data_IF_150623490369
#
_entry.id   IF_150623490369
#
_cell.length_a   1.000
_cell.length_b   1.000
_cell.length_c   1.000
_cell.angle_alpha   90.00
_cell.angle_beta   90.00
_cell.angle_gamma   90.00
#
_symmetry.space_group_name_H-M   'P 1'
#
loop_
_entity.id
_entity.type
_entity.pdbx_description
1 polymer ?
#
# COMPACT_ATOMS: atom_id res chain seq x y z
N UNK A 1 12.44 13.19 13.30
CA UNK A 1 11.57 13.03 12.24
C UNK A 1 12.57 11.67 11.31
N UNK A 2 10.96 10.99 11.11
CA UNK A 2 11.09 9.63 10.94
C UNK A 2 10.84 9.26 9.20
N UNK A 3 10.25 10.28 8.78
CA UNK A 3 9.76 10.28 7.68
C UNK A 3 10.38 11.16 6.96
N UNK A 4 10.98 11.04 5.85
CA UNK A 4 11.84 11.60 4.53
C UNK A 4 11.22 11.75 3.21
N UNK A 5 10.11 12.28 2.36
CA UNK A 5 9.82 12.14 1.65
C UNK A 5 11.00 12.92 0.28
N UNK A 6 10.99 12.28 -0.97
CA UNK A 6 11.89 12.54 -1.91
C UNK A 6 11.14 12.04 -3.30
N UNK A 7 11.70 12.43 -4.22
CA UNK A 7 11.72 12.33 -5.87
C UNK A 7 12.45 11.42 -6.08
N UNK A 8 12.25 10.35 -6.40
CA UNK A 8 13.23 9.28 -7.37
C UNK A 8 13.63 9.91 -8.79
N UNK A 9 14.44 10.39 -9.32
CA UNK A 9 15.15 11.50 -10.59
C UNK A 9 14.72 10.24 -11.67
N UNK A 10 15.69 9.14 -11.21
CA UNK A 10 14.97 7.80 -12.42
C UNK A 10 13.68 7.25 -13.05
N UNK A 11 13.02 7.62 -11.96
CA UNK A 11 11.53 7.14 -12.38
C UNK A 11 10.65 7.96 -11.60
N UNK A 12 10.88 9.40 -11.41
CA UNK A 12 10.32 10.29 -11.23
C UNK A 12 8.73 9.83 -10.08
N UNK A 13 9.19 8.71 -9.27
CA UNK A 13 7.92 8.46 -8.64
C UNK A 13 8.32 9.07 -6.92
N UNK A 14 7.35 9.78 -6.67
CA UNK A 14 7.54 10.24 -4.75
C UNK A 14 7.92 8.71 -4.17
N UNK A 15 8.95 8.54 -3.35
CA UNK A 15 9.35 7.87 -2.58
C UNK A 15 9.02 8.47 -0.66
N UNK A 16 9.08 7.56 -0.17
CA UNK A 16 8.08 8.17 1.33
C UNK A 16 9.70 7.09 1.76
N UNK A 17 10.61 8.04 2.58
CA UNK A 17 11.85 7.15 3.02
C UNK A 17 11.44 6.81 4.65
N UNK A 18 10.59 6.05 5.44
CA UNK A 18 10.74 5.76 6.71
C UNK A 18 12.32 5.60 7.49
N UNK A 19 12.82 6.41 8.10
CA UNK A 19 14.03 5.73 8.49
C UNK A 19 13.86 4.71 9.31
N UNK A 20 12.90 5.01 9.73
CA UNK A 20 12.65 3.50 11.24
C UNK A 20 11.84 2.41 10.19
N UNK A 21 11.97 0.90 11.09
CA UNK A 21 11.61 -0.09 10.76
C UNK A 21 10.08 -0.06 11.25
N UNK A 22 9.41 -0.05 10.02
CA UNK A 22 7.56 -0.21 10.42
C UNK A 22 7.13 -1.81 10.73
N UNK A 23 6.15 -1.78 11.10
CA UNK A 23 5.66 -2.71 11.51
C UNK A 23 4.74 -3.14 10.51
N UNK A 24 4.60 -4.64 10.39
CA UNK A 24 4.14 -5.17 9.19
C UNK A 24 2.28 -4.86 9.41
N UNK A 25 1.86 -4.58 10.18
CA UNK A 25 0.58 -4.29 10.28
C UNK A 25 0.41 -2.93 9.71
N UNK A 26 1.09 -2.02 10.49
CA UNK A 26 1.31 -0.62 9.92
C UNK A 26 1.29 -0.28 8.38
N UNK A 27 2.48 -1.14 7.71
CA UNK A 27 2.25 -1.23 6.41
C UNK A 27 0.90 -2.14 5.07
N UNK A 28 0.49 -3.42 5.87
CA UNK A 28 -0.69 -3.62 5.34
C UNK A 28 -1.47 -2.59 5.61
N UNK A 29 -1.83 -2.18 6.55
CA UNK A 29 -2.87 -1.02 6.40
C UNK A 29 -2.55 0.07 5.58
N UNK A 30 -1.19 0.80 5.20
CA UNK A 30 -0.91 1.91 4.00
C UNK A 30 -1.56 1.15 3.22
N UNK A 31 -1.10 -0.29 2.42
CA UNK A 31 -1.23 -0.73 1.00
C UNK A 31 -3.21 -1.08 1.11
N UNK A 32 -3.77 -1.53 2.19
CA UNK A 32 -4.99 -1.54 1.60
C UNK A 32 -5.71 -0.60 1.70
N UNK A 33 -5.16 0.55 2.26
CA UNK A 33 -6.17 1.96 2.10
C UNK A 33 -6.87 2.76 1.01
N UNK A 34 -5.58 2.88 -0.36
CA UNK A 34 -6.37 3.42 -1.57
C UNK A 34 -7.33 2.42 -2.30
N UNK A 35 -7.28 0.82 -1.86
CA UNK A 35 -8.38 0.10 -2.49
C UNK A 35 -9.81 0.59 -1.60
N UNK A 36 -9.67 1.42 -0.58
CA UNK A 36 -10.61 1.18 0.79
C UNK A 36 -11.20 2.67 0.06
N UNK A 37 -10.22 3.39 -0.06
CA UNK A 37 -10.88 5.06 -0.29
C UNK A 37 -10.68 5.38 -1.25
N UNK A 38 -10.40 5.03 -2.48
CA UNK A 38 -10.64 5.22 -3.58
C UNK A 38 -11.40 4.10 -4.51
N UNK A 39 -11.45 2.15 -4.22
CA UNK A 39 -12.05 1.89 -5.05
C UNK A 39 -13.44 1.66 -4.17
N UNK A 40 -13.48 0.92 -2.78
CA UNK A 40 -14.86 0.56 -2.05
C UNK A 40 -15.68 2.00 -2.26
N UNK A 41 -14.92 2.86 -1.59
CA UNK A 41 -16.50 3.72 -1.27
C UNK A 41 -16.74 4.86 -2.24
N UNK A 42 -16.26 5.32 -3.55
CA UNK A 42 -16.49 5.97 -5.23
C UNK A 42 -17.31 4.74 -5.64
N UNK A 43 -16.91 3.76 -5.47
CA UNK A 43 -17.98 2.36 -6.25
C UNK A 43 -19.69 2.31 -5.38
N UNK A 44 -19.26 2.31 -4.01
CA UNK A 44 -20.75 2.31 -3.32
C UNK A 44 -21.50 3.94 -3.56
N UNK A 45 -20.45 4.67 -3.41
CA UNK A 45 -21.69 6.64 -3.90
C UNK A 45 -22.08 6.34 -5.17
N UNK A 46 -21.33 6.21 -6.03
CA UNK A 46 -21.66 6.03 -7.51
C UNK A 46 -22.60 4.93 -7.87
N UNK A 47 -22.84 4.06 -7.34
CA UNK A 47 -24.07 3.17 -7.78
C UNK A 47 -25.07 3.82 -6.90
N UNK A 48 -25.15 4.74 -5.63
CA UNK A 48 -26.81 5.38 -4.96
C UNK A 48 -26.74 6.48 -6.51
N UNK A 49 -25.86 7.41 -6.18
CA UNK A 49 -25.98 8.42 -7.48
C UNK A 49 -26.00 8.03 -8.87
N UNK A 50 -25.96 7.02 -9.50
CA UNK A 50 -26.26 6.49 -10.71
C UNK A 50 -24.56 6.97 -11.99
N UNK A 51 -23.60 7.73 -10.98
CA UNK A 51 -22.39 8.17 -12.37
C UNK A 51 -21.19 6.96 -12.02
N UNK A 52 -22.04 6.63 -13.61
CA UNK A 52 -21.22 5.36 -14.28
C UNK A 52 -19.08 5.62 -14.37
N UNK A 53 -19.40 7.33 -14.18
CA UNK A 53 -17.75 7.73 -14.38
C UNK A 53 -17.24 7.37 -13.42
N UNK A 54 -17.54 7.45 -12.02
CA UNK A 54 -16.98 7.07 -10.61
C UNK A 54 -17.11 5.45 -10.10
N UNK A 55 -18.22 5.25 -11.09
CA UNK A 55 -18.36 3.63 -11.05
C UNK A 55 -17.16 2.94 -11.66
N UNK A 56 -16.62 3.07 -12.62
CA UNK A 56 -15.83 2.95 -13.46
C UNK A 56 -14.36 3.30 -12.97
N UNK A 57 -14.49 4.72 -12.18
CA UNK A 57 -13.50 4.64 -11.35
C UNK A 57 -12.75 3.90 -10.18
N UNK A 58 -13.96 3.72 -9.74
CA UNK A 58 -13.72 2.63 -8.10
C UNK A 58 -13.06 0.99 -8.75
N UNK A 59 -13.94 0.99 -9.35
CA UNK A 59 -13.10 -0.74 -9.82
C UNK A 59 -12.12 -0.58 -10.34
N UNK A 60 -11.67 0.51 -11.16
CA UNK A 60 -10.05 0.63 -11.68
C UNK A 60 -9.26 0.67 -10.58
N UNK A 61 -9.55 1.62 -9.62
CA UNK A 61 -8.18 1.76 -8.22
C UNK A 61 -8.41 0.25 -7.40
N UNK A 62 -10.01 -0.88 -7.70
CA UNK A 62 -9.82 -1.97 -6.90
C UNK A 62 -8.78 -2.72 -7.45
N UNK A 63 -8.91 -3.13 -9.14
CA UNK A 63 -8.03 -3.95 -9.91
C UNK A 63 -6.62 -3.19 -9.91
N UNK A 64 -6.24 -1.79 -9.79
CA UNK A 64 -5.13 -1.37 -9.78
C UNK A 64 -4.30 -2.04 -8.04
N UNK A 65 -5.16 -2.26 -7.09
CA UNK A 65 -4.73 -2.52 -5.66
C UNK A 65 -4.74 -4.07 -5.39
N UNK A 66 -4.76 -4.83 -6.98
CA UNK A 66 -4.64 -6.24 -6.92
C UNK A 66 -2.81 -6.22 -6.42
N UNK A 67 -2.09 -5.55 -6.68
CA UNK A 67 -0.67 -5.43 -6.44
C UNK A 67 -0.67 -5.51 -5.22
N UNK A 68 -1.30 -4.57 -4.36
CA UNK A 68 -0.85 -4.27 -2.90
C UNK A 68 -1.15 -5.77 -2.27
N UNK A 69 -2.41 -6.07 -2.70
CA UNK A 69 -2.91 -7.49 -1.77
C UNK A 69 -2.07 -7.99 -2.26
N UNK A 70 -1.86 -8.45 -3.19
CA UNK A 70 -0.35 -9.51 -3.53
C UNK A 70 0.61 -9.40 -2.53
N UNK A 71 0.64 -8.07 -2.29
CA UNK A 71 2.26 -7.82 -1.34
C UNK A 71 1.48 -8.59 0.26
N UNK A 72 0.31 -8.13 0.78
CA UNK A 72 -0.09 -8.46 2.16
C UNK A 72 -0.14 -10.02 2.14
N UNK A 73 -0.59 -10.98 1.12
CA UNK A 73 -1.41 -11.76 0.97
C UNK A 73 0.43 -12.82 1.33
N UNK A 74 1.74 -12.38 0.90
CA UNK A 74 3.12 -12.75 1.14
C UNK A 74 3.04 -12.64 2.86
N UNK A 75 3.10 -11.31 2.84
CA UNK A 75 3.02 -10.93 4.88
C UNK A 75 2.26 -11.66 5.37
N UNK A 76 1.20 -12.46 5.10
CA UNK A 76 0.44 -12.93 5.90
C UNK A 76 0.88 -13.55 6.65
N UNK A 77 1.77 -14.97 6.22
CA UNK A 77 2.82 -15.84 6.99
C UNK A 77 4.05 -15.05 7.80
N UNK A 78 3.91 -13.70 7.29
CA UNK A 78 4.98 -13.04 8.44
C UNK A 78 4.49 -12.51 9.92
N UNK A 79 5.34 -12.66 11.23
CA UNK A 79 4.49 -12.15 12.10
C UNK A 79 4.04 -11.02 12.59
N UNK A 80 2.96 -10.84 12.91
CA UNK A 80 2.58 -9.39 13.11
C UNK A 80 3.47 -8.59 13.64
N UNK A 81 4.36 -8.68 14.19
CA UNK A 81 4.92 -8.06 14.84
C UNK A 81 7.17 -7.44 14.56
N UNK A 82 6.94 -8.54 13.12
CA UNK A 82 8.32 -8.41 12.36
C UNK A 82 8.18 -6.95 11.97
N UNK A 83 9.34 -6.62 11.72
CA UNK A 83 10.03 -5.37 11.27
C UNK A 83 10.01 -5.47 9.45
N UNK A 84 9.59 -4.43 8.85
CA UNK A 84 9.80 -4.35 7.28
C UNK A 84 9.97 -3.31 6.52
N UNK A 85 11.04 -3.07 6.23
CA UNK A 85 11.80 -1.92 5.58
C UNK A 85 11.71 -2.11 3.84
N UNK A 86 11.27 -1.33 3.30
CA UNK A 86 11.04 -1.35 1.92
C UNK A 86 12.18 -1.28 1.06
N UNK A 87 12.48 -2.06 0.39
CA UNK A 87 13.87 -1.88 -0.63
C UNK A 87 13.83 -0.39 -1.35
N UNK A 88 15.00 0.03 -1.46
CA UNK A 88 15.17 1.44 -1.74
C UNK A 88 14.85 1.58 -3.31
N UNK A 89 15.00 0.51 -4.75
CA UNK A 89 15.11 0.37 -5.69
C UNK A 89 14.60 -0.87 -6.16
N UNK A 90 13.88 -1.73 -5.76
CA UNK A 90 13.29 -2.96 -5.84
C UNK A 90 11.84 -2.83 -5.21
N UNK A 91 10.80 -3.23 -6.34
CA UNK A 91 8.96 -3.19 -5.51
C UNK A 91 9.22 -4.41 -5.06
N UNK A 92 9.44 -4.58 -3.59
CA UNK A 92 9.12 -5.29 -2.58
C UNK A 92 9.63 -4.44 -1.17
N UNK A 93 9.43 -5.52 -0.23
CA UNK A 93 9.83 -5.49 1.27
C UNK A 93 10.14 -6.45 1.47
N UNK A 94 11.56 -6.22 2.28
CA UNK A 94 12.42 -7.24 2.90
C UNK A 94 11.81 -6.90 4.63
N UNK A 95 11.98 -8.49 5.18
CA UNK A 95 11.03 -8.50 6.34
C UNK A 95 12.08 -9.35 7.40
N UNK A 96 12.40 -8.58 8.85
CA UNK A 96 13.39 -8.56 9.16
C UNK A 96 12.87 -9.27 10.64
N UNK A 97 13.19 -10.67 11.35
CA UNK A 97 13.21 -11.19 12.08
C UNK A 97 14.00 -11.17 13.01
N UNK A 98 13.87 -10.57 14.12
CA UNK A 98 14.32 -10.73 15.14
C UNK A 98 14.65 -11.80 16.04
N UNK A 99 15.50 -12.64 15.62
CA UNK A 99 14.82 -14.08 16.70
C UNK A 99 15.54 -13.75 18.23
N UNK A 100 14.81 -13.71 19.40
CA UNK A 100 14.95 -13.69 20.58
C UNK A 100 15.88 -15.23 20.83
#
# INVERSE_FOLDING_TARGET
RAIKFGILKETFTPYCHCKGFLRVKHYITGAIMPAILLGILPTLWAFINGKIMLFLLGIYFIVAASGDFLIIYLLRNEGCNSYVKDHETQPGCIVYKFKA
#
